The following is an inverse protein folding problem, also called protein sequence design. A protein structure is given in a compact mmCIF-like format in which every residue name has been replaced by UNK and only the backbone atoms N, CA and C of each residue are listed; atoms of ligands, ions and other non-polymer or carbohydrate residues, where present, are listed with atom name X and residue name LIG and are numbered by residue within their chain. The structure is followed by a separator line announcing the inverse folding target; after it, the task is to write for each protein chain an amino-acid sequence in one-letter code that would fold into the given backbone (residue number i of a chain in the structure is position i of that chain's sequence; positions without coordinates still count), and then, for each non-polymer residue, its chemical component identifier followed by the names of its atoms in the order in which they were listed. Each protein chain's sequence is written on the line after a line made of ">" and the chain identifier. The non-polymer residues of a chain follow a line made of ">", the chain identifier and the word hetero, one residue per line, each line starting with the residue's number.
data_IF_686511816245
#
_entry.id   IF_686511816245
#
_cell.length_a   1.000
_cell.length_b   1.000
_cell.length_c   1.000
_cell.angle_alpha   90.00
_cell.angle_beta   90.00
_cell.angle_gamma   90.00
#
_symmetry.space_group_name_H-M   'P 1'
#
loop_
_entity.id
_entity.type
_entity.pdbx_description
1 polymer ?
#
# COMPACT_ATOMS: atom_id res chain seq x y z
N UNK A 1 -17.76 -5.27 -27.51
CA UNK A 1 -18.34 -6.66 -26.99
C UNK A 1 -17.21 -7.24 -26.35
N UNK A 2 -16.43 -7.11 -25.61
CA UNK A 2 -15.30 -7.95 -24.94
C UNK A 2 -15.29 -7.08 -23.88
N UNK A 3 -15.96 -7.10 -22.62
CA UNK A 3 -15.71 -6.61 -21.20
C UNK A 3 -15.66 -8.42 -20.64
N UNK A 4 -14.01 -8.09 -20.39
CA UNK A 4 -13.63 -9.42 -19.20
C UNK A 4 -14.64 -8.61 -17.85
N UNK A 5 -15.79 -9.75 -17.98
CA UNK A 5 -16.67 -9.78 -16.81
C UNK A 5 -16.37 -10.28 -15.46
N UNK A 6 -16.56 -9.88 -14.48
CA UNK A 6 -16.28 -10.19 -12.89
C UNK A 6 -16.89 -11.67 -12.96
N UNK A 7 -17.14 -12.35 -13.87
CA UNK A 7 -17.28 -13.88 -13.89
C UNK A 7 -16.51 -14.34 -14.72
N UNK A 8 -15.61 -13.87 -15.78
CA UNK A 8 -14.89 -14.30 -15.79
C UNK A 8 -12.92 -14.19 -15.76
N UNK A 9 -12.91 -13.09 -15.19
CA UNK A 9 -12.14 -12.83 -13.71
C UNK A 9 -12.19 -13.45 -12.61
N UNK A 10 -12.90 -14.04 -12.13
CA UNK A 10 -13.34 -15.22 -11.33
C UNK A 10 -13.28 -16.24 -11.63
N UNK A 11 -13.36 -17.20 -12.98
CA UNK A 11 -12.93 -18.75 -13.49
C UNK A 11 -11.53 -18.47 -13.31
N UNK A 12 -10.72 -17.68 -13.96
CA UNK A 12 -9.54 -17.35 -13.84
C UNK A 12 -8.88 -17.31 -12.82
N UNK A 13 -9.31 -16.81 -11.97
CA UNK A 13 -9.27 -16.34 -10.60
C UNK A 13 -9.21 -18.23 -9.73
N UNK A 14 -10.07 -19.13 -9.86
CA UNK A 14 -9.82 -19.84 -9.34
C UNK A 14 -8.73 -21.07 -10.45
N UNK A 15 -8.59 -21.02 -11.96
CA UNK A 15 -7.85 -21.79 -12.03
C UNK A 15 -5.96 -21.84 -11.85
N UNK A 16 -5.55 -20.30 -11.81
CA UNK A 16 -4.75 -19.48 -11.12
C UNK A 16 -4.74 -20.31 -9.59
N UNK A 17 -5.55 -20.46 -8.90
CA UNK A 17 -5.50 -21.08 -7.56
C UNK A 17 -5.53 -22.53 -7.47
N UNK A 18 -5.99 -23.09 -8.30
CA UNK A 18 -5.61 -24.42 -8.61
C UNK A 18 -4.09 -24.83 -8.68
N UNK A 19 -3.49 -24.05 -10.00
CA UNK A 19 -2.29 -24.08 -9.47
C UNK A 19 -1.68 -24.42 -9.04
N UNK A 20 -1.75 -23.04 -8.12
CA UNK A 20 -0.89 -22.15 -7.19
C UNK A 20 -1.23 -23.17 -5.61
N UNK A 21 -2.87 -22.76 -5.45
CA UNK A 21 -2.84 -23.53 -4.34
C UNK A 21 -3.74 -21.91 -3.73
N UNK A 22 -5.03 -21.95 -2.48
CA UNK A 22 -5.72 -20.98 -1.88
C UNK A 22 -4.80 -20.25 -1.13
N UNK A 23 -3.80 -21.33 -0.70
CA UNK A 23 -2.25 -20.57 0.69
C UNK A 23 -1.18 -19.69 -0.16
N UNK A 24 -1.14 -19.86 -1.63
CA UNK A 24 0.40 -18.98 -2.17
C UNK A 24 -0.38 -17.31 -2.39
N UNK A 25 -1.28 -17.17 -2.84
CA UNK A 25 -1.73 -15.96 -2.71
C UNK A 25 -1.72 -14.81 -1.64
N UNK A 26 -2.33 -15.47 -0.62
CA UNK A 26 -2.24 -14.61 0.71
C UNK A 26 -0.99 -14.60 1.05
N UNK A 27 -0.25 -15.71 0.96
CA UNK A 27 1.81 -15.59 1.48
C UNK A 27 1.97 -14.33 0.24
N UNK A 28 1.93 -14.38 -0.45
CA UNK A 28 2.06 -13.35 -1.17
C UNK A 28 2.29 -12.37 -0.69
N UNK A 29 0.59 -12.23 -1.36
CA UNK A 29 -0.22 -10.79 -0.58
C UNK A 29 0.97 -9.93 0.55
N UNK A 30 0.86 -11.01 1.64
CA UNK A 30 1.54 -10.20 2.80
C UNK A 30 2.88 -9.67 2.77
N UNK A 31 3.74 -10.41 1.80
CA UNK A 31 4.98 -10.09 1.83
C UNK A 31 5.27 -8.90 1.07
N UNK A 32 4.49 -8.43 -0.11
CA UNK A 32 4.40 -7.74 -1.22
C UNK A 32 3.60 -6.53 -0.33
N UNK A 33 2.81 -6.41 0.04
CA UNK A 33 1.96 -5.55 1.33
C UNK A 33 3.02 -5.30 2.26
N UNK A 34 3.95 -5.88 3.07
CA UNK A 34 4.61 -5.37 3.96
C UNK A 34 5.71 -4.64 3.02
N UNK A 35 6.38 -4.93 1.69
CA UNK A 35 7.16 -4.41 1.51
C UNK A 35 6.67 -2.81 0.68
N UNK A 36 5.15 -2.74 0.31
CA UNK A 36 4.97 -1.48 0.25
C UNK A 36 4.58 -0.09 1.13
N UNK A 37 4.26 -1.09 2.39
CA UNK A 37 3.98 0.11 3.50
C UNK A 37 5.42 0.14 3.78
N UNK A 38 6.23 -0.46 3.72
CA UNK A 38 7.65 0.07 4.21
C UNK A 38 8.57 0.71 3.24
N UNK A 39 7.94 0.66 2.09
CA UNK A 39 8.16 1.70 0.70
C UNK A 39 7.68 3.44 0.55
N UNK A 40 6.11 3.09 1.34
CA UNK A 40 5.10 4.20 1.51
C UNK A 40 5.57 4.96 2.79
N UNK A 41 6.44 4.14 3.88
CA UNK A 41 6.73 4.45 4.96
C UNK A 41 8.18 5.94 5.20
N UNK A 42 9.12 4.82 4.14
CA UNK A 42 10.51 5.46 4.27
C UNK A 42 10.21 6.82 2.85
N UNK A 43 9.37 6.49 1.90
CA UNK A 43 9.11 7.78 1.34
C UNK A 43 8.39 9.28 1.80
N UNK A 44 7.41 8.39 3.33
CA UNK A 44 7.07 9.72 4.12
C UNK A 44 8.23 10.30 4.74
N UNK A 45 8.83 9.50 5.21
CA UNK A 45 9.99 10.17 6.22
C UNK A 45 10.85 11.12 5.19
N UNK A 46 11.30 10.48 4.09
CA UNK A 46 11.72 11.34 3.35
C UNK A 46 11.33 12.83 2.57
N UNK A 47 9.94 13.05 2.85
CA UNK A 47 9.06 13.81 2.24
C UNK A 47 8.54 14.63 3.56
N UNK A 48 8.43 14.01 4.96
CA UNK A 48 8.14 14.77 6.23
C UNK A 48 9.54 15.49 6.54
N UNK A 49 10.66 15.45 6.61
CA UNK A 49 11.72 16.01 6.87
C UNK A 49 11.51 17.45 6.00
N UNK A 50 11.09 17.95 5.17
CA UNK A 50 10.35 18.88 4.42
C UNK A 50 9.46 19.80 5.01
N UNK A 51 8.89 19.52 6.57
CA UNK A 51 7.50 19.92 6.74
C UNK A 51 7.15 20.16 8.61
N UNK A 52 7.68 20.45 9.31
CA UNK A 52 7.93 20.41 10.52
C UNK A 52 9.19 21.64 10.68
N UNK A 53 9.18 22.87 10.29
CA UNK A 53 10.01 23.73 10.48
C UNK A 53 9.14 25.23 10.82
N UNK A 54 7.86 25.36 10.75
CA UNK A 54 7.26 26.47 11.23
C UNK A 54 6.04 26.30 11.38
N UNK A 55 5.68 25.97 12.61
CA UNK A 55 4.89 26.63 13.80
C UNK A 55 5.16 26.66 15.11
N UNK A 56 6.28 27.15 15.68
CA UNK A 56 6.71 27.65 16.75
C UNK A 56 7.19 28.56 17.75
N UNK A 57 7.24 29.73 17.28
CA UNK A 57 7.87 30.69 17.47
C UNK A 57 6.71 31.96 17.73
N UNK A 58 5.70 31.93 17.94
CA UNK A 58 4.54 33.29 17.49
C UNK A 58 4.00 32.78 19.10
N UNK A 59 4.76 32.72 20.00
CA UNK A 59 3.68 32.79 21.66
C UNK A 59 4.92 33.13 22.67
N UNK A 60 5.64 33.80 22.40
CA UNK A 60 6.82 34.57 23.56
C UNK A 60 7.12 35.39 23.46
N UNK A 61 6.58 36.59 24.07
CA UNK A 61 6.97 38.13 23.94
C UNK A 61 5.68 39.00 24.31
N UNK A 62 5.30 38.61 25.21
CA UNK A 62 4.16 39.68 26.31
C UNK A 62 4.61 38.87 27.82
N UNK A 63 5.70 39.89 28.53
CA UNK A 63 6.12 39.86 29.86
C UNK A 63 6.64 40.54 30.40
#
# INVERSE_FOLDING_TARGET
>A
MFGLGTTELLLILVLVLIIFGAGKLPQVGKSLGEGLRNFKDGMKDGSADKKNGENDRIDQGKS
#
